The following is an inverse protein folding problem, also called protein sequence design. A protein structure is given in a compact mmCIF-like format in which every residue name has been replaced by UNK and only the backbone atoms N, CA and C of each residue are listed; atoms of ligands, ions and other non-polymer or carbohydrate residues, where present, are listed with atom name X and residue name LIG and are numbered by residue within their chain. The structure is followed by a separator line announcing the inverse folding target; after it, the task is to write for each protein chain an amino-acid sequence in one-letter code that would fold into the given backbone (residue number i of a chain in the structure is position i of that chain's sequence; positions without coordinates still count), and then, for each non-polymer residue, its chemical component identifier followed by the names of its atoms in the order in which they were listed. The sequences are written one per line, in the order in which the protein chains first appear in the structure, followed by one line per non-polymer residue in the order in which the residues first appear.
data_IF_669183072822
#
_entry.id   IF_669183072822
#
_cell.length_a   1.000
_cell.length_b   1.000
_cell.length_c   1.000
_cell.angle_alpha   90.00
_cell.angle_beta   90.00
_cell.angle_gamma   90.00
#
_symmetry.space_group_name_H-M   'P 1'
#
loop_
_entity.id
_entity.type
_entity.pdbx_description
1 polymer ?
#
# COMPACT_ATOMS: atom_id res chain seq x y z
N UNK A 1 -32.62 -8.08 -21.00
CA UNK A 1 -31.95 -6.82 -20.14
C UNK A 1 -31.17 -6.09 -20.93
N UNK A 2 -31.14 -4.56 -20.93
CA UNK A 2 -30.94 -3.68 -21.48
C UNK A 2 -29.91 -2.84 -21.28
N UNK A 3 -29.19 -3.55 -19.72
CA UNK A 3 -28.05 -2.90 -19.29
C UNK A 3 -26.51 -3.63 -19.41
N UNK A 4 -25.44 -3.16 -19.97
CA UNK A 4 -24.20 -3.99 -19.99
C UNK A 4 -23.80 -4.02 -18.91
N UNK A 5 -22.68 -4.66 -18.46
CA UNK A 5 -21.68 -4.99 -16.85
C UNK A 5 -21.03 -3.35 -16.79
N UNK A 6 -20.62 -2.77 -17.94
CA UNK A 6 -20.24 -1.31 -17.94
C UNK A 6 -21.80 -0.04 -17.46
N UNK A 7 -22.74 -0.25 -17.97
CA UNK A 7 -24.06 0.29 -17.41
C UNK A 7 -24.31 -0.47 -16.17
N UNK A 8 -24.36 -0.72 -15.62
CA UNK A 8 -24.22 -1.44 -13.79
C UNK A 8 -23.41 -1.05 -13.31
N UNK A 9 -22.12 -0.81 -13.43
CA UNK A 9 -21.26 -0.57 -12.83
C UNK A 9 -20.85 1.22 -12.69
N UNK A 10 -21.19 1.65 -13.72
CA UNK A 10 -21.00 3.20 -13.97
C UNK A 10 -22.43 3.66 -13.71
N UNK A 11 -23.69 3.33 -13.50
CA UNK A 11 -24.53 3.70 -13.17
C UNK A 11 -24.74 3.80 -11.68
N UNK A 12 -23.88 3.22 -11.08
CA UNK A 12 -23.53 2.98 -9.60
C UNK A 12 -23.70 4.28 -8.84
N UNK A 13 -24.30 4.41 -7.73
CA UNK A 13 -23.75 5.93 -7.35
C UNK A 13 -24.77 7.04 -7.65
N UNK A 14 -26.01 6.72 -8.73
CA UNK A 14 -26.66 7.75 -8.78
C UNK A 14 -27.45 7.84 -7.75
N UNK A 15 -28.33 9.21 -7.86
CA UNK A 15 -29.26 9.07 -6.23
C UNK A 15 -30.47 8.62 -7.12
N UNK A 16 -30.80 7.43 -5.98
CA UNK A 16 -32.16 6.64 -6.19
C UNK A 16 -31.77 5.42 -6.24
N UNK A 17 -30.22 5.12 -6.94
CA UNK A 17 -29.96 3.58 -7.01
C UNK A 17 -28.86 3.34 -6.75
N UNK A 18 -28.63 2.79 -5.25
CA UNK A 18 -27.23 2.41 -4.54
C UNK A 18 -26.52 3.73 -3.95
N UNK A 19 -27.27 4.10 -2.95
CA UNK A 19 -26.63 4.83 -2.03
C UNK A 19 -25.50 5.19 -1.68
N UNK A 20 -24.86 6.57 -1.18
CA UNK A 20 -23.63 6.76 -0.42
C UNK A 20 -23.59 5.89 0.63
N UNK A 21 -23.55 4.28 1.02
CA UNK A 21 -23.38 2.82 1.68
C UNK A 21 -22.06 2.35 1.32
N UNK A 22 -21.46 1.64 1.72
CA UNK A 22 -20.12 0.98 1.28
C UNK A 22 -20.55 -0.20 0.43
N UNK A 23 -21.31 -0.15 -0.06
CA UNK A 23 -21.97 -1.21 -0.81
C UNK A 23 -22.17 -1.03 -2.39
N UNK A 24 -21.92 -0.15 -2.49
CA UNK A 24 -21.80 0.69 -3.85
C UNK A 24 -20.55 0.59 -4.41
N UNK A 25 -20.20 0.80 -6.25
CA UNK A 25 -19.13 0.20 -7.09
C UNK A 25 -18.35 2.11 -7.46
N UNK A 26 -18.15 2.71 -6.82
CA UNK A 26 -18.07 4.49 -6.83
C UNK A 26 -16.27 3.84 -7.39
N UNK A 27 -15.59 3.02 -6.28
CA UNK A 27 -14.52 3.45 -6.53
C UNK A 27 -13.66 2.19 -7.77
N UNK A 28 -14.74 1.16 -7.82
CA UNK A 28 -14.82 -0.18 -8.90
C UNK A 28 -15.14 0.86 -10.04
N UNK A 29 -15.83 1.72 -10.78
CA UNK A 29 -15.76 2.57 -11.55
C UNK A 29 -14.52 3.65 -11.75
N UNK A 30 -14.52 4.15 -10.66
CA UNK A 30 -12.86 4.96 -10.48
C UNK A 30 -12.12 4.39 -11.48
N UNK A 31 -11.79 3.27 -10.90
CA UNK A 31 -10.56 2.35 -11.32
C UNK A 31 -10.52 1.96 -13.02
N UNK A 32 -11.95 1.32 -12.88
CA UNK A 32 -12.05 0.76 -14.53
C UNK A 32 -11.91 2.27 -15.59
N UNK A 33 -12.42 2.89 -14.74
CA UNK A 33 -12.11 4.36 -16.03
C UNK A 33 -11.19 4.91 -15.84
N UNK A 34 -10.14 4.93 -14.81
CA UNK A 34 -8.53 5.19 -14.66
C UNK A 34 -7.88 3.99 -15.49
N UNK A 35 -7.94 2.94 -15.37
CA UNK A 35 -7.39 1.76 -16.42
C UNK A 35 -8.24 1.56 -17.94
N UNK A 36 -8.75 2.12 -18.32
CA UNK A 36 -9.20 2.61 -19.85
C UNK A 36 -9.81 1.41 -20.53
N UNK A 37 -10.26 0.53 -19.27
CA UNK A 37 -11.26 -0.84 -19.54
C UNK A 37 -12.55 -0.99 -19.38
N UNK A 38 -13.25 0.39 -19.18
CA UNK A 38 -14.95 0.87 -20.27
C UNK A 38 -15.34 0.41 -20.78
N UNK A 39 -14.56 0.34 -22.18
CA UNK A 39 -14.89 0.00 -23.44
C UNK A 39 -14.99 -1.90 -23.65
N UNK A 40 -14.14 -2.38 -23.09
CA UNK A 40 -14.05 -3.87 -23.02
C UNK A 40 -15.26 -4.49 -22.03
N UNK A 41 -16.16 -3.86 -20.84
CA UNK A 41 -17.05 -4.51 -20.26
C UNK A 41 -17.94 -3.62 -21.19
N UNK A 42 -18.24 -2.95 -21.72
CA UNK A 42 -19.48 -2.74 -22.90
C UNK A 42 -19.20 -3.16 -23.91
N UNK A 43 -18.66 -3.88 -24.40
CA UNK A 43 -18.44 -4.95 -25.98
C UNK A 43 -19.99 -5.87 -25.39
N UNK A 44 -21.29 -5.51 -26.44
CA UNK A 44 -22.12 -6.63 -26.11
C UNK A 44 -22.12 -8.00 -26.96
N UNK A 45 -21.06 -8.51 -27.55
CA UNK A 45 -20.45 -9.57 -27.77
C UNK A 45 -20.06 -10.06 -27.15
N UNK A 46 -19.43 -9.65 -25.72
CA UNK A 46 -18.86 -10.38 -24.57
C UNK A 46 -20.06 -11.19 -23.73
N UNK A 47 -19.29 -12.30 -23.27
CA UNK A 47 -19.48 -13.28 -22.47
C UNK A 47 -18.78 -12.69 -21.00
N UNK A 48 -19.41 -12.16 -20.00
CA UNK A 48 -17.88 -12.37 -18.84
C UNK A 48 -18.70 -12.48 -17.65
N UNK A 49 -17.70 -12.62 -16.70
CA UNK A 49 -18.08 -12.86 -15.22
C UNK A 49 -17.37 -12.16 -14.39
N UNK A 50 -17.57 -11.19 -13.86
CA UNK A 50 -17.01 -10.01 -13.14
C UNK A 50 -17.37 -10.51 -11.58
N UNK A 51 -16.33 -10.28 -10.83
CA UNK A 51 -16.61 -10.34 -9.19
C UNK A 51 -16.10 -9.17 -8.90
N UNK A 52 -17.28 -8.40 -9.04
CA UNK A 52 -16.95 -6.81 -8.64
C UNK A 52 -16.81 -6.49 -6.84
N UNK A 53 -16.01 -6.04 -6.64
CA UNK A 53 -15.62 -5.46 -5.47
C UNK A 53 -16.35 -4.23 -4.93
N UNK A 54 -16.99 -4.32 -3.78
CA UNK A 54 -17.85 -3.09 -2.98
C UNK A 54 -17.12 -2.06 -2.34
N UNK A 55 -17.14 -0.77 -2.56
CA UNK A 55 -16.51 0.03 -1.88
C UNK A 55 -16.06 0.00 -0.48
N UNK A 56 -16.51 -0.71 0.49
CA UNK A 56 -16.34 -1.33 1.64
C UNK A 56 -14.99 -2.29 1.39
N UNK A 57 -14.84 -2.92 0.48
CA UNK A 57 -13.87 -3.46 0.34
C UNK A 57 -12.33 -3.02 -0.32
N UNK A 58 -12.62 -1.53 -1.05
CA UNK A 58 -11.64 -1.41 -1.47
C UNK A 58 -11.14 -0.49 -0.41
N UNK A 59 -12.19 0.11 0.52
CA UNK A 59 -11.56 0.60 2.19
C UNK A 59 -10.91 -0.19 2.71
N UNK A 60 -11.45 -1.34 2.59
CA UNK A 60 -10.96 -2.55 3.82
C UNK A 60 -9.43 -3.09 3.26
N UNK A 61 -9.34 -2.83 2.24
CA UNK A 61 -7.19 -3.45 1.23
C UNK A 61 -7.14 -2.01 1.58
N UNK A 62 -7.38 -0.72 1.64
CA UNK A 62 -6.57 0.74 1.67
C UNK A 62 -6.49 0.62 3.34
N UNK A 63 -7.32 -0.08 4.07
CA UNK A 63 -6.89 0.14 5.90
C UNK A 63 -5.68 -1.34 5.87
N UNK A 64 -5.97 -1.97 5.33
CA UNK A 64 -5.11 -2.83 5.39
C UNK A 64 -3.27 -2.80 4.69
N UNK A 65 -3.49 -1.96 3.39
CA UNK A 65 -2.29 -1.14 2.98
C UNK A 65 -2.27 0.11 3.84
N UNK A 66 -3.18 0.51 5.21
CA UNK A 66 -2.62 1.47 6.26
C UNK A 66 -3.14 2.50 6.03
N UNK A 67 -3.82 2.90 5.14
CA UNK A 67 -5.09 4.31 5.14
C UNK A 67 -5.48 4.69 6.28
N UNK A 68 -5.00 5.19 7.08
CA UNK A 68 -6.24 5.62 8.11
C UNK A 68 -7.21 6.91 8.10
N UNK A 69 -7.52 7.02 6.93
CA UNK A 69 -8.39 7.84 6.35
C UNK A 69 -9.48 7.03 6.54
N UNK A 70 -10.94 7.85 6.17
CA UNK A 70 -12.51 7.12 6.35
C UNK A 70 -13.07 7.57 5.09
N UNK A 71 -12.54 7.94 4.19
CA UNK A 71 -12.93 8.50 2.92
C UNK A 71 -12.83 7.45 1.63
N UNK A 72 -13.91 6.84 0.68
CA UNK A 72 -13.63 6.29 -0.10
C UNK A 72 -12.75 6.96 -1.13
N UNK A 73 -13.08 8.11 -1.84
CA UNK A 73 -11.75 8.82 -2.65
C UNK A 73 -10.54 8.95 -1.85
N UNK A 74 -10.19 9.38 -0.79
CA UNK A 74 -9.23 9.17 -0.08
C UNK A 74 -8.61 7.50 0.09
N UNK A 75 -9.26 6.56 0.25
CA UNK A 75 -8.92 5.01 0.09
C UNK A 75 -8.46 4.51 -1.64
N UNK A 76 -8.74 5.71 -2.44
CA UNK A 76 -8.85 4.78 -3.82
C UNK A 76 -7.69 5.85 -4.25
N UNK A 77 -7.51 7.10 -3.74
CA UNK A 77 -6.21 7.72 -3.70
C UNK A 77 -5.26 6.72 -3.10
N UNK A 78 -4.92 6.22 -2.15
CA UNK A 78 -3.95 5.87 -1.49
C UNK A 78 -3.77 4.65 -2.21
N UNK A 79 -4.69 3.66 -2.77
CA UNK A 79 -4.30 2.52 -2.92
C UNK A 79 -3.94 2.88 -4.59
N UNK A 80 -3.99 3.82 -5.34
CA UNK A 80 -3.48 4.36 -6.45
C UNK A 80 -1.81 4.90 -6.19
N UNK A 81 -1.53 5.14 -4.90
CA UNK A 81 -0.10 5.84 -4.90
C UNK A 81 0.66 4.46 -4.30
N UNK A 82 -0.19 3.65 -3.50
CA UNK A 82 0.81 2.28 -3.49
C UNK A 82 1.33 1.51 -4.72
N UNK A 83 0.04 1.60 -5.41
CA UNK A 83 0.21 0.87 -6.80
C UNK A 83 1.70 1.61 -7.72
N UNK A 84 1.36 2.84 -7.62
CA UNK A 84 2.89 3.62 -8.34
C UNK A 84 4.18 3.40 -7.93
N UNK A 85 4.14 3.03 -6.70
CA UNK A 85 5.26 2.96 -6.16
C UNK A 85 5.86 1.31 -6.63
N UNK A 86 4.86 0.39 -6.61
CA UNK A 86 5.34 -0.65 -7.60
C UNK A 86 5.10 -1.25 -8.81
N UNK A 87 4.67 0.05 -9.22
CA UNK A 87 4.76 0.14 -10.68
C UNK A 87 5.66 0.71 -11.48
N UNK A 88 6.76 0.94 -10.32
CA UNK A 88 8.26 2.17 -11.36
C UNK A 88 7.38 3.45 -11.57
N UNK A 89 6.67 3.65 -10.69
CA UNK A 89 6.38 5.08 -10.96
C UNK A 89 4.71 5.14 -12.19
N UNK A 90 4.48 4.25 -12.70
CA UNK A 90 2.73 4.39 -13.16
C UNK A 90 1.91 2.86 -12.63
N UNK A 91 0.87 3.10 -11.46
CA UNK A 91 0.11 2.70 -11.20
C UNK A 91 -0.77 1.92 -12.28
N UNK A 92 -0.50 2.26 -13.66
CA UNK A 92 -1.93 1.91 -14.34
C UNK A 92 -2.10 0.36 -15.11
N UNK A 93 -0.74 -0.23 -15.33
CA UNK A 93 -0.13 -1.45 -15.78
C UNK A 93 -0.52 -2.32 -14.39
N UNK A 94 0.00 -2.61 -12.99
CA UNK A 94 -0.86 -3.21 -11.88
C UNK A 94 -2.09 -3.17 -11.62
N UNK A 95 -2.84 -1.88 -11.99
CA UNK A 95 -4.42 -1.69 -11.54
C UNK A 95 -4.82 -2.67 -12.68
N UNK A 96 -4.46 -2.21 -14.21
CA UNK A 96 -5.42 -3.39 -14.65
C UNK A 96 -4.76 -4.81 -14.82
N UNK A 97 -3.85 -5.60 -14.40
CA UNK A 97 -3.83 -6.57 -13.91
C UNK A 97 -4.25 -7.03 -12.98
N UNK A 98 -4.74 -6.25 -11.57
CA UNK A 98 -5.78 -6.35 -10.49
C UNK A 98 -7.43 -6.20 -11.31
N UNK A 99 -7.40 -5.44 -12.23
CA UNK A 99 -8.81 -5.17 -12.20
C UNK A 99 -9.29 -6.57 -13.53
N UNK A 100 -8.42 -6.87 -14.15
CA UNK A 100 -8.34 -8.33 -15.15
C UNK A 100 -8.30 -9.46 -14.62
N UNK A 101 -7.80 -9.39 -13.56
CA UNK A 101 -8.15 -10.80 -12.13
C UNK A 101 -9.19 -10.77 -11.80
N UNK A 102 -10.01 -9.88 -11.53
CA UNK A 102 -11.45 -10.08 -10.84
C UNK A 102 -12.61 -10.48 -12.10
N UNK A 103 -12.58 -10.69 -13.19
CA UNK A 103 -12.60 -10.98 -14.58
C UNK A 103 -12.23 -12.44 -15.16
N UNK A 104 -13.60 -13.15 -15.50
CA UNK A 104 -13.80 -14.57 -16.02
C UNK A 104 -14.44 -14.71 -17.56
N UNK A 105 -13.84 -15.60 -18.29
CA UNK A 105 -14.67 -15.49 -19.53
C UNK A 105 -16.42 -16.16 -19.42
N UNK A 106 -17.22 -16.11 -19.69
CA UNK A 106 -18.21 -16.83 -19.70
C UNK A 106 -19.13 -15.78 -18.90
N UNK A 107 -20.75 -16.34 -19.01
CA UNK A 107 -21.37 -16.16 -18.07
C UNK A 107 -22.08 -17.05 -17.38
N UNK A 108 -21.01 -17.23 -15.90
CA UNK A 108 -21.46 -18.13 -14.95
C UNK A 108 -21.97 -17.48 -13.95
N UNK A 109 -23.50 -18.42 -13.90
CA UNK A 109 -23.79 -18.08 -12.31
C UNK A 109 -23.28 -18.83 -11.44
N UNK A 110 -23.81 -18.41 -10.06
CA UNK A 110 -23.44 -18.85 -8.62
C UNK A 110 -23.04 -20.07 -8.86
N UNK A 111 -24.08 -20.87 -9.41
CA UNK A 111 -24.22 -22.30 -9.38
C UNK A 111 -23.26 -23.17 -10.13
N UNK A 112 -22.99 -22.11 -11.34
CA UNK A 112 -21.36 -22.53 -12.16
C UNK A 112 -20.11 -22.32 -11.25
N UNK A 113 -19.88 -21.47 -11.17
CA UNK A 113 -18.89 -20.62 -10.11
C UNK A 113 -18.81 -22.05 -9.01
N UNK A 114 -19.64 -22.19 -8.26
CA UNK A 114 -19.89 -23.57 -6.99
C UNK A 114 -19.32 -24.79 -7.62
N UNK A 115 -19.87 -24.74 -8.61
CA UNK A 115 -19.85 -26.83 -9.43
C UNK A 115 -18.57 -26.08 -9.76
N UNK A 116 -18.02 -25.90 -10.15
CA UNK A 116 -16.66 -25.51 -10.72
C UNK A 116 -15.37 -26.02 -10.09
N UNK A 117 -15.76 -25.07 -9.15
CA UNK A 117 -14.86 -24.81 -7.94
C UNK A 117 -13.35 -24.47 -8.25
N UNK A 118 -13.59 -23.55 -9.55
CA UNK A 118 -11.86 -23.31 -9.86
C UNK A 118 -12.51 -22.51 -10.85
N UNK A 119 -12.35 -20.86 -10.92
CA UNK A 119 -12.52 -20.42 -12.38
C UNK A 119 -11.32 -19.84 -12.63
N UNK A 120 -11.31 -19.75 -14.27
CA UNK A 120 -9.65 -19.08 -14.85
C UNK A 120 -10.11 -17.89 -15.23
N UNK A 121 -9.58 -16.70 -14.45
CA UNK A 121 -9.27 -15.13 -14.71
C UNK A 121 -8.48 -15.25 -16.28
N UNK A 122 -9.63 -13.37 -17.12
CA UNK A 122 -8.82 -13.12 -17.99
C UNK A 122 -7.47 -12.61 -18.03
N UNK A 123 -6.89 -12.28 -16.34
CA UNK A 123 -5.29 -12.24 -16.04
C UNK A 123 -4.54 -13.10 -16.65
N UNK A 124 -5.32 -14.50 -16.29
CA UNK A 124 -4.62 -15.90 -15.55
C UNK A 124 -4.27 -16.05 -14.26
N UNK A 125 -4.21 -17.13 -14.05
CA UNK A 125 -4.66 -17.64 -12.28
C UNK A 125 -6.28 -18.19 -12.06
N UNK A 126 -5.52 -18.83 -11.16
CA UNK A 126 -7.22 -19.26 -10.50
C UNK A 126 -7.80 -19.20 -9.49
N UNK A 127 -9.25 -18.57 -9.64
CA UNK A 127 -9.88 -18.51 -8.28
C UNK A 127 -10.29 -19.51 -7.63
N UNK A 128 -10.43 -19.76 -6.37
CA UNK A 128 -10.60 -21.54 -5.91
C UNK A 128 -11.75 -20.90 -4.91
N UNK A 129 -13.30 -21.21 -4.79
CA UNK A 129 -14.08 -21.39 -4.09
C UNK A 129 -13.59 -22.13 -2.76
N UNK A 130 -14.07 -20.94 -1.25
CA UNK A 130 -14.36 -21.99 -0.46
C UNK A 130 -16.03 -22.31 -0.51
N UNK A 131 -16.64 -22.96 -0.57
CA UNK A 131 -18.16 -23.67 -0.44
C UNK A 131 -18.63 -23.66 1.50
N UNK A 132 -18.12 -24.08 2.03
CA UNK A 132 -17.90 -24.03 3.90
C UNK A 132 -18.12 -22.90 4.53
N UNK A 133 -18.25 -21.77 4.12
CA UNK A 133 -18.11 -20.13 4.29
C UNK A 133 -19.76 -20.34 4.27
N UNK A 134 -20.39 -18.86 4.96
CA UNK A 134 -21.89 -18.49 4.73
C UNK A 134 -21.64 -16.86 4.94
N UNK A 135 -21.66 -16.04 3.68
CA UNK A 135 -21.71 -16.56 2.01
C UNK A 135 -20.46 -17.10 2.11
N UNK A 136 -20.70 -18.17 1.19
CA UNK A 136 -19.38 -18.48 0.02
C UNK A 136 -18.39 -17.38 -0.01
N UNK A 137 -16.64 -18.09 -0.07
CA UNK A 137 -15.97 -17.08 -0.49
C UNK A 137 -15.00 -17.24 -1.32
N UNK A 138 -13.99 -16.61 -1.90
CA UNK A 138 -13.22 -16.94 -3.10
C UNK A 138 -11.84 -16.79 -1.99
N UNK A 139 -11.19 -18.15 -2.17
CA UNK A 139 -9.84 -18.05 -1.29
C UNK A 139 -8.76 -17.51 -2.18
N UNK A 140 -8.43 -16.24 -1.61
CA UNK A 140 -7.20 -15.26 -2.00
C UNK A 140 -5.99 -16.37 -1.27
N UNK A 141 -4.83 -16.19 -1.96
CA UNK A 141 -3.97 -16.45 -1.58
C UNK A 141 -2.78 -16.08 -0.59
N UNK A 142 -3.74 -15.00 -0.01
CA UNK A 142 -3.01 -13.81 1.11
C UNK A 142 -3.94 -14.14 2.38
N UNK A 143 -2.76 -14.79 2.98
CA UNK A 143 -3.46 -15.02 4.79
C UNK A 143 -3.36 -13.69 5.51
N UNK A 144 -2.65 -12.39 5.23
CA UNK A 144 -3.03 -11.48 5.63
C UNK A 144 -4.53 -10.69 5.07
N UNK A 145 -5.00 -11.07 4.37
CA UNK A 145 -6.35 -10.39 4.00
C UNK A 145 -7.32 -11.27 4.09
N UNK A 146 -8.47 -10.73 4.50
CA UNK A 146 -9.56 -12.05 4.33
C UNK A 146 -9.97 -12.17 3.05
N UNK A 147 -10.42 -13.65 2.91
CA UNK A 147 -10.75 -14.15 2.00
C UNK A 147 -12.30 -13.31 1.57
N UNK A 148 -12.28 -13.18 0.10
CA UNK A 148 -13.17 -12.05 0.03
C UNK A 148 -14.69 -13.19 -0.29
N UNK A 149 -15.51 -12.54 0.60
CA UNK A 149 -16.90 -13.05 0.59
C UNK A 149 -17.84 -12.80 -0.51
N UNK A 150 -19.07 -13.38 -1.64
CA UNK A 150 -19.88 -12.99 -2.10
C UNK A 150 -20.93 -12.77 -1.43
N UNK A 151 -21.02 -11.83 -1.54
CA UNK A 151 -22.44 -11.01 -1.17
C UNK A 151 -23.29 -10.87 -1.68
N UNK A 152 -23.34 -10.49 -2.83
CA UNK A 152 -24.71 -10.74 -4.12
C UNK A 152 -24.40 -11.35 -5.06
N UNK A 153 -24.82 -12.48 -5.76
CA UNK A 153 -24.35 -13.28 -6.96
C UNK A 153 -25.72 -12.78 -8.26
N UNK A 154 -25.25 -13.13 -8.93
CA UNK A 154 -26.40 -13.30 -10.30
C UNK A 154 -26.52 -12.28 -10.47
N UNK A 155 -26.06 -11.07 -10.50
CA UNK A 155 -26.50 -9.73 -11.39
C UNK A 155 -26.09 -9.83 -12.60
N UNK A 156 -27.57 -9.86 -13.00
CA UNK A 156 -27.32 -10.33 -14.73
C UNK A 156 -27.24 -9.07 -15.43
N UNK A 157 -26.73 -9.08 -16.26
CA UNK A 157 -26.32 -8.05 -17.33
C UNK A 157 -26.66 -8.46 -18.92
N UNK A 158 -26.53 -7.60 -19.73
CA UNK A 158 -26.95 -7.99 -21.77
C UNK A 158 -25.84 -8.80 -21.77
N UNK A 159 -24.51 -8.44 -21.37
CA UNK A 159 -23.48 -9.48 -21.58
C UNK A 159 -22.74 -10.15 -20.64
N UNK A 160 -23.51 -10.55 -19.61
CA UNK A 160 -22.77 -11.37 -18.57
C UNK A 160 -23.08 -11.44 -17.12
N UNK A 161 -22.43 -11.68 -16.12
CA UNK A 161 -22.92 -11.63 -15.14
C UNK A 161 -22.02 -10.85 -14.22
N UNK A 162 -22.49 -10.27 -12.83
CA UNK A 162 -21.66 -9.58 -11.80
C UNK A 162 -22.08 -10.28 -10.69
N UNK A 163 -20.57 -10.61 -9.79
CA UNK A 163 -20.94 -11.15 -8.37
C UNK A 163 -20.03 -10.20 -7.36
N UNK A 164 -20.53 -9.58 -6.73
CA UNK A 164 -20.19 -8.68 -5.90
C UNK A 164 -19.55 -9.43 -4.68
N UNK A 165 -18.29 -8.74 -4.44
CA UNK A 165 -17.44 -9.17 -3.32
C UNK A 165 -16.94 -7.85 -1.99
N UNK A 166 -17.45 -8.45 -0.95
CA UNK A 166 -16.77 -7.65 0.38
C UNK A 166 -14.81 -7.43 0.50
N UNK A 167 -14.86 -8.33 -0.38
CA UNK A 167 -12.97 -8.35 -0.53
C UNK A 167 -12.39 -8.34 -1.94
N UNK A 168 -10.74 -7.49 -1.89
CA UNK A 168 -10.79 -7.47 -3.19
C UNK A 168 -9.55 -8.40 -4.02
N UNK A 169 -10.06 -8.95 -4.76
CA UNK A 169 -8.63 -9.75 -5.25
C UNK A 169 -7.98 -9.34 -5.53
N UNK A 170 -6.64 -9.85 -5.51
CA UNK A 170 -5.20 -9.72 -5.73
C UNK A 170 -4.50 -10.68 -6.68
N UNK A 171 -4.43 -10.19 -8.01
CA UNK A 171 -3.44 -11.02 -8.91
C UNK A 171 -1.60 -11.61 -8.61
N UNK A 172 -2.03 -11.18 -6.67
CA UNK A 172 -0.19 -11.87 -6.46
C UNK A 172 -0.33 -12.99 -5.51
N UNK A 173 0.47 -13.93 -5.73
CA UNK A 173 0.44 -15.17 -5.58
C UNK A 173 0.99 -14.60 -3.96
N UNK A 174 0.65 -14.22 -2.60
CA UNK A 174 1.46 -13.79 -1.77
C UNK A 174 1.87 -15.80 -1.04
N UNK A 175 1.52 -16.49 -1.52
CA UNK A 175 2.19 -18.14 -1.42
C UNK A 175 3.24 -17.91 -2.20
N UNK A 176 4.01 -17.30 -2.83
CA UNK A 176 5.24 -17.59 -3.64
C UNK A 176 6.26 -16.71 -2.68
N UNK A 177 5.99 -15.99 -1.78
CA UNK A 177 6.91 -14.46 -0.97
C UNK A 177 7.77 -14.93 -0.33
N UNK A 178 8.65 -16.48 -0.48
CA UNK A 178 9.77 -16.49 0.34
C UNK A 178 11.20 -16.97 -1.44
N UNK A 179 11.31 -15.85 -2.05
CA UNK A 179 12.19 -15.61 -2.36
C UNK A 179 12.31 -15.90 -3.56
N UNK A 180 11.92 -14.90 -4.62
CA UNK A 180 12.17 -14.92 -6.40
C UNK A 180 13.06 -13.45 -6.50
N UNK A 181 13.55 -13.04 -7.39
CA UNK A 181 13.74 -11.80 -7.98
C UNK A 181 12.78 -11.29 -8.88
N UNK A 182 11.53 -11.60 -7.87
CA UNK A 182 10.26 -10.64 -8.99
C UNK A 182 9.80 -9.82 -7.71
N UNK A 183 8.36 -8.61 -8.29
CA UNK A 183 7.69 -8.10 -7.44
C UNK A 183 6.88 -8.69 -6.82
N UNK A 184 7.02 -8.82 -5.39
CA UNK A 184 6.13 -8.92 -4.17
C UNK A 184 5.34 -8.70 -3.37
N UNK A 185 3.94 -8.36 -3.05
CA UNK A 185 3.42 -7.52 -2.28
C UNK A 185 2.72 -8.52 -1.27
N UNK A 186 2.87 -8.08 0.21
CA UNK A 186 2.67 -8.64 1.32
C UNK A 186 1.84 -7.67 2.35
N UNK A 187 0.77 -8.32 2.47
CA UNK A 187 0.41 -7.79 4.02
C UNK A 187 0.40 -8.31 4.60
N UNK A 188 1.35 -8.36 5.99
CA UNK A 188 1.29 -8.45 7.65
C UNK A 188 -0.03 -8.88 8.38
N UNK A 189 -0.14 -9.90 8.98
CA UNK A 189 -1.16 -9.83 10.28
C UNK A 189 -0.34 -8.71 11.78
N UNK A 190 -1.24 -9.35 12.87
CA UNK A 190 -1.07 -8.52 13.89
C UNK A 190 -0.20 -9.67 14.83
N UNK A 191 0.64 -10.33 14.32
CA UNK A 191 2.04 -11.49 14.52
C UNK A 191 3.29 -10.90 14.13
N UNK A 192 4.09 -11.01 15.62
CA UNK A 192 5.62 -10.89 14.93
C UNK A 192 5.91 -11.89 14.31
N UNK A 193 6.58 -11.36 12.71
CA UNK A 193 7.08 -12.12 11.95
C UNK A 193 8.49 -11.30 10.84
N UNK A 194 8.93 -12.21 10.12
CA UNK A 194 10.09 -11.97 9.72
C UNK A 194 9.63 -12.65 7.82
N UNK A 195 10.00 -11.05 7.52
CA UNK A 195 9.46 -11.29 5.64
C UNK A 195 11.12 -10.96 4.89
N UNK A 196 11.24 -11.71 4.00
CA UNK A 196 12.35 -11.97 2.72
C UNK A 196 12.17 -12.00 1.54
N UNK A 197 11.74 -10.81 0.53
CA UNK A 197 11.32 -11.14 -0.89
C UNK A 197 12.59 -10.83 -1.74
N UNK A 198 13.69 -10.25 -1.30
CA UNK A 198 15.30 -10.65 -1.94
C UNK A 198 15.16 -9.96 -3.11
N UNK A 199 14.32 -9.75 -4.35
CA UNK A 199 14.48 -8.23 -5.03
C UNK A 199 13.71 -8.64 -6.02
N UNK A 200 13.24 -7.79 -6.76
CA UNK A 200 11.52 -6.99 -7.14
C UNK A 200 11.58 -5.72 -7.18
N UNK A 201 10.85 -5.25 -7.10
CA UNK A 201 9.83 -3.95 -6.84
C UNK A 201 8.90 -4.28 -5.69
N UNK A 202 9.08 -4.16 -4.59
CA UNK A 202 8.75 -4.95 -3.30
C UNK A 202 7.60 -4.22 -3.22
N UNK A 203 6.48 -4.72 -1.97
CA UNK A 203 5.50 -3.65 -0.93
C UNK A 203 5.41 -4.35 0.25
N UNK A 204 5.64 -4.40 0.93
CA UNK A 204 5.95 -4.81 2.37
C UNK A 204 5.15 -4.12 3.21
N UNK A 205 3.58 -4.42 3.46
CA UNK A 205 3.16 -3.85 5.60
C UNK A 205 2.86 -4.98 5.96
N UNK A 206 4.12 -5.28 7.10
CA UNK A 206 4.42 -5.88 8.41
C UNK A 206 3.33 -6.39 9.06
N UNK A 207 2.45 -5.14 9.66
CA UNK A 207 1.42 -5.31 10.03
C UNK A 207 1.38 -4.99 11.54
N UNK A 208 1.29 -5.72 12.82
CA UNK A 208 1.22 -5.81 13.81
C UNK A 208 2.19 -6.61 13.77
N UNK A 209 2.18 -5.82 15.72
CA UNK A 209 3.87 -7.31 16.43
C UNK A 209 5.36 -6.37 15.76
N UNK A 210 6.10 -6.77 16.65
CA UNK A 210 7.38 -6.60 16.31
C UNK A 210 8.22 -7.71 15.05
N UNK A 211 8.38 -6.52 13.96
CA UNK A 211 8.74 -7.35 12.69
C UNK A 211 10.52 -7.32 12.12
N UNK A 212 10.60 -8.20 11.68
CA UNK A 212 11.57 -8.12 10.49
C UNK A 212 11.54 -8.13 9.03
N UNK A 213 11.77 -6.64 8.71
CA UNK A 213 11.76 -6.69 6.55
C UNK A 213 13.16 -6.66 6.13
N UNK A 214 12.93 -7.61 5.49
CA UNK A 214 14.06 -7.43 3.91
C UNK A 214 13.88 -7.71 3.13
N UNK A 215 13.91 -6.09 2.34
CA UNK A 215 13.15 -6.06 1.15
C UNK A 215 14.19 -6.56 -0.03
N UNK A 216 15.43 -6.02 -0.15
CA UNK A 216 16.79 -6.95 -0.90
C UNK A 216 16.98 -6.43 -1.78
N UNK A 217 16.65 -6.09 -3.03
CA UNK A 217 17.12 -5.42 -4.40
C UNK A 217 16.20 -4.94 -5.11
N UNK A 218 16.28 -3.37 -5.77
CA UNK A 218 15.33 -2.99 -6.24
C UNK A 218 14.45 -2.07 -5.30
N UNK A 219 13.71 -1.20 -5.70
CA UNK A 219 13.14 -0.20 -5.17
C UNK A 219 11.95 -0.45 -4.52
N UNK A 220 11.95 -0.59 -3.01
CA UNK A 220 11.03 -1.49 -2.60
C UNK A 220 10.28 -0.32 -1.34
N UNK A 221 9.24 -0.78 -0.94
CA UNK A 221 8.56 -0.13 0.12
C UNK A 221 8.34 -0.78 0.96
N UNK A 222 8.95 -0.53 2.17
CA UNK A 222 8.38 -1.02 3.66
C UNK A 222 7.46 -0.33 4.66
N UNK A 223 6.72 -0.97 5.40
CA UNK A 223 5.72 -0.58 6.10
C UNK A 223 5.94 -1.27 7.45
N UNK A 224 6.56 -0.87 8.35
CA UNK A 224 6.58 -1.84 9.89
C UNK A 224 5.10 -1.58 10.81
N UNK A 225 4.99 -0.75 10.56
CA UNK A 225 3.06 -0.18 11.24
C UNK A 225 3.13 -0.22 12.70
N UNK A 226 2.43 -1.02 13.72
CA UNK A 226 2.60 -1.10 14.96
C UNK A 226 3.24 -1.89 15.55
N UNK A 227 4.50 -1.60 16.03
CA UNK A 227 5.21 -2.83 16.58
C UNK A 227 7.08 -2.16 17.25
N UNK A 228 7.43 -2.80 17.25
CA UNK A 228 9.35 -2.04 17.14
C UNK A 228 9.84 -3.06 16.54
N UNK A 229 10.02 -2.60 14.92
CA UNK A 229 9.75 -3.20 13.96
C UNK A 229 11.29 -3.03 13.13
N UNK A 230 12.02 -3.94 12.72
CA UNK A 230 13.53 -3.77 12.14
C UNK A 230 13.19 -3.81 10.30
N UNK A 231 13.57 -2.96 9.84
CA UNK A 231 13.07 -2.62 8.57
C UNK A 231 14.87 -2.45 7.57
N UNK A 232 15.12 -3.42 6.75
CA UNK A 232 16.30 -3.07 5.99
C UNK A 232 15.80 -3.15 4.16
N UNK A 233 15.96 -2.38 3.70
CA UNK A 233 15.60 -1.63 2.54
C UNK A 233 16.73 -2.88 1.52
N UNK A 234 18.21 -2.62 1.68
CA UNK A 234 19.12 -3.29 1.31
C UNK A 234 19.38 -2.89 -0.28
N UNK A 235 19.30 -2.91 -1.10
CA UNK A 235 19.73 -2.42 -2.26
C UNK A 235 18.65 -2.01 -3.36
N UNK A 236 18.69 -0.65 -3.95
CA UNK A 236 17.24 0.19 -4.61
C UNK A 236 17.21 1.17 -4.00
N UNK A 237 16.53 2.18 -4.47
CA UNK A 237 15.73 3.41 -4.15
C UNK A 237 14.75 2.79 -3.02
N UNK A 238 14.98 2.76 -1.76
CA UNK A 238 14.00 2.29 -0.85
C UNK A 238 13.46 3.42 -0.03
N UNK A 239 11.95 3.03 0.40
CA UNK A 239 10.97 4.29 0.94
C UNK A 239 10.25 3.22 2.18
N UNK A 240 11.20 3.57 3.50
CA UNK A 240 10.92 2.70 4.63
C UNK A 240 9.91 3.61 5.75
N UNK A 241 9.14 2.90 6.48
CA UNK A 241 8.39 3.70 7.20
C UNK A 241 8.11 2.58 8.51
N UNK A 242 8.96 3.46 9.65
CA UNK A 242 8.22 2.45 10.63
C UNK A 242 7.06 2.95 11.23
N UNK A 243 6.12 3.83 11.32
CA UNK A 243 5.09 3.53 11.78
C UNK A 243 4.78 4.17 12.73
N UNK A 244 3.81 3.36 14.24
CA UNK A 244 4.29 3.56 14.87
C UNK A 244 5.16 2.33 15.76
N UNK A 245 6.07 2.69 17.10
CA UNK A 245 7.10 1.75 17.56
C UNK A 245 8.61 2.10 18.07
N UNK A 246 8.97 1.95 17.56
CA UNK A 246 10.38 2.16 18.36
C UNK A 246 11.36 1.13 17.55
N UNK A 247 11.88 2.02 16.43
CA UNK A 247 11.95 1.39 14.98
C UNK A 247 13.50 1.07 14.93
N UNK A 248 13.81 0.37 13.90
CA UNK A 248 15.48 0.28 13.22
C UNK A 248 15.23 0.40 11.63
N UNK A 249 15.22 1.49 11.42
CA UNK A 249 15.61 1.58 9.82
C UNK A 249 16.83 1.69 9.02
N UNK A 250 16.81 0.61 8.26
CA UNK A 250 18.37 0.79 7.71
C UNK A 250 17.98 0.65 5.94
N UNK A 251 18.16 2.08 5.04
CA UNK A 251 18.05 1.93 3.88
C UNK A 251 19.61 1.06 3.11
N UNK A 252 20.60 1.40 4.03
CA UNK A 252 21.68 0.51 3.01
C UNK A 252 22.18 0.94 1.96
N UNK A 253 21.62 0.98 0.20
CA UNK A 253 21.78 1.14 -0.59
C UNK A 253 20.91 1.36 -1.34
N UNK A 254 21.42 2.86 -2.05
CA UNK A 254 20.46 3.78 -3.17
C UNK A 254 20.28 4.89 -2.22
N UNK A 255 19.05 5.86 -3.26
CA UNK A 255 18.75 6.81 -2.64
C UNK A 255 17.60 6.42 -1.67
N UNK A 256 17.63 6.57 -0.58
CA UNK A 256 16.44 5.87 0.20
C UNK A 256 15.76 6.70 0.83
N UNK A 257 14.15 6.93 1.27
CA UNK A 257 13.04 7.54 2.23
C UNK A 257 13.20 6.35 3.52
N UNK A 258 13.12 7.35 4.53
CA UNK A 258 13.37 6.77 6.03
C UNK A 258 12.51 7.65 6.73
N UNK A 259 11.03 7.09 6.99
CA UNK A 259 10.53 7.81 8.24
C UNK A 259 10.28 7.12 9.52
N UNK A 260 11.00 7.42 10.53
CA UNK A 260 10.47 6.45 11.81
C UNK A 260 9.31 6.43 12.04
N UNK A 261 8.38 7.26 12.20
CA UNK A 261 6.77 7.72 12.53
C UNK A 261 6.98 8.16 14.08
N UNK A 262 6.16 7.45 14.61
CA UNK A 262 5.99 7.94 16.08
C UNK A 262 6.89 6.81 16.63
N UNK A 263 7.56 7.34 17.49
CA UNK A 263 8.25 6.46 18.75
C UNK A 263 9.63 6.65 18.78
N UNK A 264 10.52 6.29 19.12
CA UNK A 264 11.64 6.31 19.83
C UNK A 264 12.80 5.61 18.54
N UNK A 265 13.06 6.71 17.46
CA UNK A 265 13.57 4.98 15.94
C UNK A 265 14.92 5.67 15.92
N UNK A 266 15.75 4.38 15.56
CA UNK A 266 16.86 4.58 14.70
C UNK A 266 16.71 4.66 13.28
N UNK A 267 17.57 5.53 12.51
CA UNK A 267 17.38 5.70 11.05
C UNK A 267 18.93 5.69 10.63
N UNK A 268 18.88 4.55 9.52
CA UNK A 268 20.31 4.69 8.78
C UNK A 268 20.02 4.98 7.62
N UNK A 269 20.66 5.68 6.72
CA UNK A 269 20.56 5.80 5.35
C UNK A 269 21.35 4.36 4.76
N UNK A 270 22.66 4.88 5.09
CA UNK A 270 23.66 4.45 4.42
C UNK A 270 24.73 4.79 3.12
N UNK A 271 24.37 3.90 1.80
CA UNK A 271 25.47 4.37 0.95
C UNK A 271 23.91 5.15 -0.44
N UNK A 272 24.16 6.55 -0.46
CA UNK A 272 22.90 7.18 -1.54
C UNK A 272 23.03 8.29 -0.94
N UNK A 273 21.92 9.06 -1.80
CA UNK A 273 21.58 10.81 -1.36
C UNK A 273 19.89 10.26 -0.20
N UNK A 274 20.50 10.09 0.40
CA UNK A 274 19.04 9.48 1.61
C UNK A 274 18.22 10.77 2.11
N UNK A 275 16.89 10.46 2.41
CA UNK A 275 15.93 11.73 3.13
C UNK A 275 15.45 11.17 4.17
N UNK A 276 15.47 11.36 5.16
CA UNK A 276 14.89 11.29 6.53
C UNK A 276 14.03 12.37 6.71
N UNK A 277 12.47 11.50 7.34
CA UNK A 277 11.34 12.73 6.84
C UNK A 277 10.58 12.74 8.34
N UNK A 278 10.58 13.61 9.12
CA UNK A 278 9.87 14.07 9.99
C UNK A 278 8.44 14.73 9.90
N UNK A 279 7.66 14.25 11.22
CA UNK A 279 6.37 14.80 11.04
C UNK A 279 6.26 15.09 12.23
N UNK A 280 4.78 15.99 12.51
CA UNK A 280 4.67 16.16 13.74
C UNK A 280 4.26 14.77 14.75
N UNK A 281 4.87 14.98 15.72
CA UNK A 281 4.36 13.67 17.02
C UNK A 281 5.16 12.78 17.10
N UNK A 282 6.15 13.36 16.32
CA UNK A 282 7.80 12.03 15.53
C UNK A 282 8.26 10.97 16.99
N UNK A 283 8.25 12.29 17.99
CA UNK A 283 9.11 11.46 18.98
C UNK A 283 10.54 11.58 19.29
N UNK A 284 11.24 10.34 19.43
CA UNK A 284 12.76 10.79 20.02
C UNK A 284 13.48 10.42 19.12
N UNK A 285 13.89 10.39 18.00
CA UNK A 285 14.70 9.34 16.82
C UNK A 285 16.07 10.13 17.02
N UNK A 286 17.08 9.11 16.26
CA UNK A 286 18.34 9.22 16.01
C UNK A 286 18.71 8.82 14.70
N UNK A 287 18.96 10.07 13.79
CA UNK A 287 19.70 9.81 12.64
C UNK A 287 21.39 9.18 12.95
N UNK A 288 21.99 8.04 12.83
CA UNK A 288 23.03 7.25 13.07
C UNK A 288 24.34 7.82 12.04
N UNK A 289 23.90 8.08 10.80
CA UNK A 289 25.16 8.50 9.49
C UNK A 289 24.99 9.62 8.96
N UNK A 290 24.24 10.62 8.90
CA UNK A 290 23.66 11.83 8.58
C UNK A 290 25.13 12.47 7.70
N UNK A 291 25.28 12.16 6.49
CA UNK A 291 26.28 13.12 5.73
C UNK A 291 25.47 14.31 5.37
N UNK A 292 26.28 15.32 5.72
CA UNK A 292 26.15 16.67 5.42
C UNK A 292 26.06 16.81 3.63
N UNK A 293 25.32 17.55 3.14
CA UNK A 293 25.67 18.08 1.66
C UNK A 293 25.57 16.67 0.79
N UNK A 294 25.01 15.92 1.31
CA UNK A 294 24.43 14.13 0.62
C UNK A 294 23.17 14.01 0.76
N UNK A 295 23.06 14.06 2.16
CA UNK A 295 21.59 13.58 2.69
C UNK A 295 20.77 14.87 2.77
N UNK A 296 19.39 14.43 3.33
CA UNK A 296 18.50 15.19 3.54
C UNK A 296 17.50 15.33 4.45
N UNK A 297 17.65 16.28 5.77
CA UNK A 297 16.48 16.01 6.60
C UNK A 297 14.85 17.04 6.05
N UNK A 298 13.83 15.93 5.96
CA UNK A 298 12.57 17.11 5.73
C UNK A 298 11.81 17.15 6.83
N UNK A 299 11.85 18.40 7.09
CA UNK A 299 10.99 18.97 8.15
C UNK A 299 9.69 19.58 8.32
N UNK A 300 9.24 19.10 6.65
CA UNK A 300 8.30 20.20 5.81
C UNK A 300 6.86 19.36 6.87
N UNK A 301 7.08 18.51 7.44
CA UNK A 301 5.81 17.97 7.80
C UNK A 301 6.09 18.65 9.63
N UNK A 302 6.65 19.16 10.06
CA UNK A 302 7.01 19.91 11.74
C UNK A 302 6.50 21.29 11.42
N UNK A 303 6.21 21.79 10.15
CA UNK A 303 5.85 22.97 10.02
C UNK A 303 6.49 24.40 10.21
N UNK A 304 8.12 23.75 10.00
CA UNK A 304 9.22 24.65 9.77
C UNK A 304 9.59 25.20 8.24
N UNK A 305 9.46 26.59 8.51
CA UNK A 305 9.60 27.15 6.75
C UNK A 305 10.89 27.92 7.04
N UNK A 306 12.04 28.14 8.08
CA UNK A 306 13.39 28.64 7.95
C UNK A 306 14.48 27.92 8.29
N UNK A 307 15.15 27.73 7.84
CA UNK A 307 16.70 27.33 8.45
C UNK A 307 16.83 27.99 10.43
N UNK A 308 16.56 29.47 9.79
CA UNK A 308 16.78 30.04 11.97
C UNK A 308 15.64 29.63 12.55
N UNK A 309 14.82 28.45 12.26
CA UNK A 309 13.86 28.12 12.91
C UNK A 309 14.88 26.45 13.71
N UNK A 310 15.59 26.06 12.65
CA UNK A 310 16.58 24.95 12.79
C UNK A 310 17.66 25.54 13.91
N UNK A 311 17.94 26.21 13.59
CA UNK A 311 19.37 26.71 14.56
C UNK A 311 18.60 27.45 15.85
N UNK A 312 17.24 27.50 15.78
CA UNK A 312 16.69 27.95 17.45
C UNK A 312 16.32 26.56 18.06
N UNK A 313 16.30 25.38 17.65
CA UNK A 313 16.34 24.59 17.87
C UNK A 313 16.96 23.49 18.71
N UNK A 314 18.03 23.89 18.33
CA UNK A 314 19.26 23.07 18.88
C UNK A 314 19.48 23.40 20.35
N UNK A 315 19.43 22.83 21.32
CA UNK A 315 19.87 22.17 22.31
C UNK A 315 20.99 21.56 23.04
N UNK A 316 21.45 20.26 22.10
CA UNK A 316 22.77 19.93 23.19
C UNK A 316 23.89 19.24 21.88
N UNK A 317 25.21 19.57 21.84
CA UNK A 317 25.69 19.47 20.86
C UNK A 317 27.47 18.35 21.30
N UNK A 318 26.87 17.21 22.07
CA UNK A 318 27.59 16.52 22.85
C UNK A 318 27.38 15.10 22.09
N UNK A 319 28.56 14.78 21.44
CA UNK A 319 28.22 13.16 20.26
C UNK A 319 27.68 13.69 19.36
N UNK A 320 26.64 15.03 19.24
CA UNK A 320 26.20 14.51 17.32
C UNK A 320 25.78 16.24 18.14
N UNK A 321 24.62 16.51 16.90
CA UNK A 321 23.69 17.48 17.00
C UNK A 321 22.06 17.17 17.59
N UNK A 322 21.55 17.86 18.70
CA UNK A 322 20.83 17.44 19.10
C UNK A 322 19.59 18.51 18.69
N UNK A 323 18.39 18.54 18.27
CA UNK A 323 16.94 19.56 17.46
C UNK A 323 16.38 18.96 18.69
N UNK A 324 15.41 20.05 19.13
CA UNK A 324 14.22 19.80 20.23
C UNK A 324 12.91 20.93 19.47
N UNK A 325 12.17 19.88 18.71
CA UNK A 325 10.98 20.92 18.43
C UNK A 325 10.22 21.27 19.08
N UNK A 326 9.81 20.89 20.32
CA UNK A 326 9.09 20.59 21.36
C UNK A 326 7.94 19.82 21.64
N UNK A 327 6.64 19.38 22.10
CA UNK A 327 5.90 18.80 22.42
C UNK A 327 6.30 17.38 22.86
N UNK A 328 7.29 17.15 23.11
CA UNK A 328 8.12 15.85 23.11
C UNK A 328 9.01 15.44 21.50
N UNK A 329 9.07 16.31 21.10
CA UNK A 329 9.90 15.54 19.86
C UNK A 329 11.26 16.31 19.47
N UNK A 330 11.51 14.90 19.70
CA UNK A 330 13.63 14.93 19.69
C UNK A 330 14.41 14.77 18.44
N UNK A 331 15.56 15.04 17.53
CA UNK A 331 16.00 14.40 16.65
C UNK A 331 17.51 14.61 17.20
N UNK A 332 17.97 13.54 17.10
CA UNK A 332 19.70 13.55 17.34
C UNK A 332 20.41 12.90 16.07
N UNK A 333 21.25 14.19 15.38
CA UNK A 333 21.83 14.11 14.21
C UNK A 333 23.42 13.35 15.04
N UNK A 334 23.68 11.73 15.23
CA UNK A 334 24.58 11.69 15.48
C UNK A 334 25.98 11.61 14.96
N UNK A 335 27.03 12.14 15.85
CA UNK A 335 28.15 12.30 15.10
C UNK A 335 28.63 13.93 14.43
N UNK A 336 27.10 14.54 14.17
CA UNK A 336 27.13 15.70 12.99
C UNK A 336 27.13 16.87 14.08
N UNK A 337 27.97 17.66 13.70
CA UNK A 337 28.32 19.22 13.98
C UNK A 337 27.22 20.13 13.53
N UNK A 338 26.83 20.87 14.34
CA UNK A 338 25.85 21.92 14.08
C UNK A 338 26.53 22.32 12.57
N UNK A 339 27.78 23.34 12.95
CA UNK A 339 28.37 24.10 12.21
C UNK A 339 28.70 23.66 10.20
N UNK A 340 28.33 22.72 10.56
CA UNK A 340 28.48 22.44 8.87
C UNK A 340 26.79 22.05 8.39
N UNK A 341 25.68 22.36 9.03
CA UNK A 341 24.66 21.92 8.85
C UNK A 341 24.02 23.49 8.28
N UNK A 342 23.52 23.78 7.03
CA UNK A 342 23.12 24.51 6.09
C UNK A 342 21.86 24.84 5.71
N UNK A 343 21.01 25.36 4.81
CA UNK A 343 19.83 25.37 4.52
C UNK A 343 19.21 24.17 3.38
N UNK A 344 20.65 23.68 2.57
CA UNK A 344 20.68 22.73 1.51
C UNK A 344 20.53 21.52 2.24
N UNK A 345 20.59 20.90 3.67
CA UNK A 345 20.79 19.66 4.04
C UNK A 345 18.90 19.84 4.52
N UNK A 346 18.08 20.50 4.69
CA UNK A 346 16.60 20.71 4.82
C UNK A 346 15.67 20.78 3.84
N UNK A 347 14.89 19.96 4.17
CA UNK A 347 13.39 20.49 3.38
C UNK A 347 12.40 21.14 3.79
N UNK A 348 11.92 22.43 3.80
CA UNK A 348 10.73 22.97 4.22
C UNK A 348 9.21 23.15 3.90
N UNK A 349 8.45 23.63 4.69
CA UNK A 349 7.08 23.47 4.71
C UNK A 349 6.78 24.80 3.69
#
# INVERSE_FOLDING_TARGET
MDKTITDIVLESGAPGEFDRNGDDFDILRDAVVTAGLADALADPDAELTVFAPVDSAFTGLAGALGYEGSSERGAFKYIVESLTLLGGGDAIPLLTDILTYHVAAGALEAADVIDAGEVETLQGGILTLDAGTTPPSLIDADDGVANPGLIATDIMASNGVIHALDGVLLPLAVSDILGRDSTDFIIGGDESMIYETKGGTDFISAGGGADLVRAGKGDDVALGRAGSDVLFGNGGHDSLFGHKGGDILMGNGGDDILDGGQGQDQLTGGRGEDTFVFSEGYGKDTVVDFRNGHDTIDVSGLGITTFDEIEAAVVEKNYGTVLNFGDGDRLVLLGTDESRLDDGDFIFA
#
